data_IF_778142271672
#
_entry.id   IF_778142271672
#
_cell.length_a   1.000
_cell.length_b   1.000
_cell.length_c   1.000
_cell.angle_alpha   90.00
_cell.angle_beta   90.00
_cell.angle_gamma   90.00
#
_symmetry.space_group_name_H-M   'P 1'
#
loop_
_entity.id
_entity.type
_entity.pdbx_description
1 polymer ?
#
# COMPACT_ATOMS: atom_id res chain seq x y z
N UNK A 1 35.19 -46.86 37.84
CA UNK A 1 34.57 -45.28 38.45
C UNK A 1 35.34 -44.29 37.77
N UNK A 2 36.38 -43.95 37.21
CA UNK A 2 37.09 -42.97 36.24
C UNK A 2 35.94 -42.92 35.05
N UNK A 3 35.33 -43.12 34.15
CA UNK A 3 34.78 -43.32 33.11
C UNK A 3 33.26 -42.64 32.93
N UNK A 4 32.80 -43.14 34.42
CA UNK A 4 31.61 -42.26 35.03
C UNK A 4 31.34 -40.92 35.19
N UNK A 5 32.40 -40.37 35.52
CA UNK A 5 32.96 -38.69 35.69
C UNK A 5 32.95 -38.09 34.23
N UNK A 6 33.40 -38.63 33.80
CA UNK A 6 33.38 -38.34 32.56
C UNK A 6 32.31 -38.02 31.33
N UNK A 7 31.29 -39.13 31.67
CA UNK A 7 29.87 -39.19 30.82
C UNK A 7 29.41 -37.89 31.75
N UNK A 8 29.57 -37.66 32.74
CA UNK A 8 28.22 -36.64 33.46
C UNK A 8 28.58 -35.04 33.79
N UNK A 9 30.23 -35.00 33.14
CA UNK A 9 31.05 -33.71 32.61
C UNK A 9 30.44 -33.69 31.15
N UNK A 10 30.44 -34.30 30.46
CA UNK A 10 29.82 -34.34 29.28
C UNK A 10 28.66 -33.92 29.08
N UNK A 11 27.46 -34.29 30.00
CA UNK A 11 25.81 -34.15 30.20
C UNK A 11 25.44 -32.45 30.35
N UNK A 12 26.85 -31.79 30.86
CA UNK A 12 26.47 -30.35 31.86
C UNK A 12 26.95 -29.54 30.56
N UNK A 13 26.53 -29.40 29.04
CA UNK A 13 27.02 -28.39 28.17
C UNK A 13 25.31 -28.33 27.96
N UNK A 14 24.31 -27.38 29.02
CA UNK A 14 23.09 -27.19 28.52
C UNK A 14 23.22 -26.02 27.60
N UNK A 15 22.88 -26.00 26.12
CA UNK A 15 22.60 -25.00 25.32
C UNK A 15 21.86 -23.74 25.97
N UNK A 16 22.64 -22.87 26.39
CA UNK A 16 21.22 -21.69 26.87
C UNK A 16 21.20 -21.00 25.71
N UNK A 17 20.26 -21.03 25.15
CA UNK A 17 19.79 -19.97 24.18
C UNK A 17 20.13 -18.75 24.47
N UNK A 18 20.81 -18.23 23.03
CA UNK A 18 21.00 -16.76 23.40
C UNK A 18 19.54 -16.14 23.46
N UNK A 19 19.69 -14.82 23.86
CA UNK A 19 18.59 -13.91 23.45
C UNK A 19 18.86 -12.98 22.82
N UNK A 20 17.91 -13.20 21.89
CA UNK A 20 17.84 -11.90 20.51
C UNK A 20 17.32 -10.88 19.99
N UNK A 21 16.32 -10.81 20.78
CA UNK A 21 15.14 -9.80 21.09
C UNK A 21 14.43 -9.25 22.15
N UNK A 22 14.10 -8.26 22.74
CA UNK A 22 13.74 -7.91 24.25
C UNK A 22 12.09 -7.03 23.44
N UNK A 23 11.08 -7.19 24.00
CA UNK A 23 9.85 -6.92 23.96
C UNK A 23 9.73 -5.41 24.90
N UNK A 24 9.50 -4.63 23.78
CA UNK A 24 9.34 -3.14 24.23
C UNK A 24 7.79 -2.23 24.24
N UNK A 25 7.16 -3.13 23.63
CA UNK A 25 5.32 -2.68 23.94
C UNK A 25 4.95 -3.94 23.55
N UNK A 26 3.60 -3.87 24.32
CA UNK A 26 2.63 -4.87 23.77
C UNK A 26 1.19 -4.50 24.24
N UNK A 27 0.02 -4.29 23.17
CA UNK A 27 -1.21 -4.09 23.46
C UNK A 27 -2.06 -5.41 23.03
N UNK A 28 -2.47 -6.11 23.53
CA UNK A 28 -3.59 -7.29 23.84
C UNK A 28 -2.20 -8.51 23.85
N UNK A 29 -2.92 -9.66 23.29
CA UNK A 29 -1.84 -10.87 23.54
C UNK A 29 -1.07 -11.37 22.47
N UNK A 30 0.20 -11.64 22.68
CA UNK A 30 1.30 -11.87 22.20
C UNK A 30 2.05 -13.21 22.87
N UNK A 31 2.38 -14.15 22.03
CA UNK A 31 2.84 -15.38 22.37
C UNK A 31 3.97 -15.83 21.48
N UNK A 32 4.96 -16.36 22.54
CA UNK A 32 6.59 -16.87 21.57
C UNK A 32 6.47 -18.28 22.15
N UNK A 33 7.09 -19.05 20.95
CA UNK A 33 6.89 -20.68 20.76
C UNK A 33 8.60 -20.65 21.00
N UNK A 34 8.74 -21.37 22.26
CA UNK A 34 10.43 -21.45 22.23
C UNK A 34 10.33 -23.35 20.95
N UNK A 35 11.83 -23.73 20.95
CA UNK A 35 11.82 -24.69 20.12
C UNK A 35 11.08 -26.29 20.73
N UNK A 36 10.58 -26.44 21.46
CA UNK A 36 10.12 -27.24 22.13
C UNK A 36 8.57 -27.28 21.87
N UNK A 37 8.14 -26.09 21.38
CA UNK A 37 6.81 -25.63 21.42
C UNK A 37 6.00 -25.24 22.61
N UNK A 38 7.14 -25.30 23.54
CA UNK A 38 6.11 -24.35 24.53
C UNK A 38 5.63 -23.09 24.62
N UNK A 39 4.96 -22.55 24.72
CA UNK A 39 4.33 -21.22 24.76
C UNK A 39 4.24 -20.72 25.98
N UNK A 40 4.66 -19.09 25.90
CA UNK A 40 4.71 -18.09 26.50
C UNK A 40 4.34 -16.93 26.60
N UNK A 41 2.91 -16.27 26.99
CA UNK A 41 2.72 -14.92 26.55
C UNK A 41 3.28 -14.31 26.75
N UNK A 42 3.93 -13.28 26.06
CA UNK A 42 4.87 -11.90 25.73
C UNK A 42 4.36 -10.75 26.45
N UNK A 43 5.35 -10.52 27.35
CA UNK A 43 4.95 -9.04 28.20
C UNK A 43 5.81 -8.21 28.04
N UNK A 44 6.00 -6.87 28.50
CA UNK A 44 7.06 -5.75 28.42
C UNK A 44 8.33 -6.31 29.48
N UNK A 45 9.69 -6.61 28.68
CA UNK A 45 10.61 -6.81 28.71
C UNK A 45 10.96 -8.20 28.90
N UNK A 46 9.91 -8.85 28.17
CA UNK A 46 10.12 -10.13 27.88
C UNK A 46 11.38 -10.59 27.07
N UNK A 47 12.31 -11.75 27.41
CA UNK A 47 13.19 -12.06 26.15
C UNK A 47 12.32 -12.99 25.36
N UNK A 48 12.91 -12.64 24.11
CA UNK A 48 12.40 -13.78 22.62
C UNK A 48 14.17 -14.22 22.47
N UNK A 49 14.57 -15.53 22.54
CA UNK A 49 15.14 -16.47 22.41
C UNK A 49 15.52 -16.76 20.49
N UNK A 50 16.95 -16.92 20.60
CA UNK A 50 17.23 -17.69 19.42
C UNK A 50 16.34 -18.82 18.92
N UNK A 51 16.37 -19.07 17.61
CA UNK A 51 14.90 -20.00 16.90
C UNK A 51 13.61 -19.60 17.62
N UNK A 52 13.50 -19.11 18.14
CA UNK A 52 11.96 -19.03 19.03
C UNK A 52 10.89 -18.39 18.09
N UNK A 53 9.62 -18.59 18.31
CA UNK A 53 8.25 -18.25 17.16
C UNK A 53 7.58 -17.14 17.95
N UNK A 54 7.25 -16.30 17.34
CA UNK A 54 6.39 -15.56 17.47
C UNK A 54 5.14 -15.10 16.76
N UNK A 55 3.94 -14.79 17.75
CA UNK A 55 3.33 -15.08 17.09
C UNK A 55 2.12 -13.53 18.13
N UNK A 56 1.43 -12.96 16.90
CA UNK A 56 0.61 -11.86 17.64
C UNK A 56 -0.89 -11.84 17.10
N UNK A 57 -1.54 -11.78 18.08
CA UNK A 57 -3.18 -12.34 18.11
C UNK A 57 -3.71 -10.93 17.26
N UNK A 58 -4.55 -11.37 16.26
CA UNK A 58 -5.70 -10.54 15.61
C UNK A 58 -5.94 -9.02 15.61
N UNK A 59 -6.18 -8.68 17.36
CA UNK A 59 -6.54 -7.36 17.66
C UNK A 59 -5.62 -6.98 18.66
N UNK A 60 -3.94 -7.43 18.60
CA UNK A 60 -3.11 -6.99 19.26
C UNK A 60 -1.66 -6.31 18.41
N UNK A 61 -1.34 -5.99 19.35
CA UNK A 61 0.34 -5.61 18.64
C UNK A 61 1.44 -5.59 19.69
N UNK A 62 2.51 -5.98 19.06
CA UNK A 62 3.91 -6.40 19.68
C UNK A 62 5.07 -5.21 19.13
N UNK A 63 5.89 -4.84 20.00
CA UNK A 63 6.92 -3.80 19.45
C UNK A 63 8.50 -4.75 20.31
N UNK A 64 9.09 -5.35 19.26
CA UNK A 64 10.62 -5.81 19.81
C UNK A 64 11.52 -4.92 19.59
N UNK A 65 12.51 -5.18 20.32
CA UNK A 65 14.06 -4.48 19.77
C UNK A 65 14.90 -5.44 19.83
N UNK A 66 15.32 -5.88 18.12
CA UNK A 66 16.42 -6.76 18.31
C UNK A 66 18.24 -6.67 18.79
N UNK A 67 18.82 -7.89 18.52
CA UNK A 67 20.13 -7.82 18.80
C UNK A 67 20.99 -6.48 18.16
N UNK A 68 20.63 -6.00 16.77
CA UNK A 68 20.95 -5.49 15.78
C UNK A 68 20.24 -3.51 16.19
N UNK A 69 19.63 -3.48 17.65
CA UNK A 69 19.53 -2.06 17.95
C UNK A 69 18.44 -1.39 16.61
N UNK A 70 17.83 -2.13 15.58
CA UNK A 70 16.68 -1.99 15.23
C UNK A 70 15.33 -2.26 16.26
N UNK A 71 14.42 -1.56 15.38
CA UNK A 71 13.04 -1.76 16.34
C UNK A 71 11.72 -2.18 15.45
N UNK A 72 11.03 -3.73 15.56
CA UNK A 72 10.37 -3.95 14.82
C UNK A 72 8.75 -3.96 15.78
N UNK A 73 7.89 -3.18 14.87
CA UNK A 73 6.31 -3.64 15.28
C UNK A 73 5.78 -4.23 13.95
N UNK A 74 5.30 -5.33 15.24
CA UNK A 74 4.87 -5.94 14.52
C UNK A 74 2.88 -6.36 14.59
N UNK A 75 2.13 -5.78 13.50
CA UNK A 75 0.99 -6.04 13.83
C UNK A 75 -0.15 -6.94 14.46
N UNK A 76 -1.15 -6.95 14.77
CA UNK A 76 -2.12 -7.97 14.67
C UNK A 76 -2.08 -9.50 13.60
N UNK A 77 -2.23 -10.53 13.31
CA UNK A 77 -2.07 -11.61 13.09
C UNK A 77 -0.90 -11.52 12.09
N UNK A 78 0.48 -11.23 13.12
CA UNK A 78 1.69 -11.59 12.44
C UNK A 78 2.39 -13.17 13.36
N UNK A 79 2.84 -13.60 12.00
CA UNK A 79 3.77 -14.56 12.72
C UNK A 79 5.45 -14.80 11.93
N UNK A 80 6.16 -14.81 12.97
CA UNK A 80 7.63 -14.66 12.62
C UNK A 80 8.37 -15.37 13.55
N UNK A 81 9.57 -15.47 13.09
CA UNK A 81 10.72 -16.25 13.74
C UNK A 81 11.74 -15.55 13.98
N UNK A 82 12.17 -15.62 15.36
CA UNK A 82 13.68 -14.82 15.45
C UNK A 82 14.58 -15.73 15.30
N UNK A 83 15.76 -15.00 14.83
CA UNK A 83 17.42 -15.50 14.66
C UNK A 83 17.99 -14.54 15.12
N UNK A 84 19.56 -15.12 15.60
CA UNK A 84 20.59 -13.93 15.39
C UNK A 84 20.48 -13.22 14.35
N UNK A 85 20.44 -12.05 14.11
CA UNK A 85 20.47 -11.01 12.69
C UNK A 85 19.62 -11.55 12.02
N UNK A 86 18.45 -12.37 11.92
CA UNK A 86 17.89 -12.34 10.88
C UNK A 86 16.24 -12.41 11.33
N UNK A 87 15.51 -11.87 11.11
CA UNK A 87 13.90 -11.45 11.32
C UNK A 87 13.30 -12.90 9.73
N UNK A 88 12.70 -13.89 10.68
CA UNK A 88 11.92 -14.91 8.80
C UNK A 88 10.44 -14.74 9.49
N UNK A 89 9.90 -13.53 8.46
CA UNK A 89 8.35 -13.34 8.61
C UNK A 89 7.31 -14.38 7.59
N UNK A 90 6.79 -15.13 8.53
CA UNK A 90 6.22 -15.97 7.79
C UNK A 90 4.66 -15.82 7.35
N UNK A 91 3.62 -14.44 8.17
CA UNK A 91 2.81 -13.70 7.83
C UNK A 91 2.66 -12.69 8.55
N UNK A 92 1.99 -11.96 7.89
CA UNK A 92 1.32 -10.35 8.49
C UNK A 92 1.89 -9.17 8.07
N UNK A 93 2.05 -7.96 9.09
CA UNK A 93 2.86 -7.07 9.02
C UNK A 93 3.52 -6.78 9.95
N UNK A 94 5.00 -5.88 9.25
CA UNK A 94 5.94 -5.77 9.99
C UNK A 94 6.50 -4.75 9.68
N UNK A 95 6.46 -3.17 10.76
CA UNK A 95 7.28 -2.21 10.35
C UNK A 95 8.11 -2.28 11.10
N UNK A 96 9.48 -1.92 10.13
CA UNK A 96 11.18 -1.95 10.92
C UNK A 96 11.41 -0.62 10.71
N UNK A 97 11.68 0.19 12.21
CA UNK A 97 12.59 1.03 11.90
C UNK A 97 14.24 0.74 12.64
N UNK A 98 15.01 0.27 11.09
CA UNK A 98 16.36 0.20 11.33
C UNK A 98 17.27 1.07 11.21
N UNK A 99 17.91 0.84 12.54
CA UNK A 99 19.58 1.75 13.01
C UNK A 99 20.58 0.73 12.27
N UNK A 100 20.30 -0.45 11.99
CA UNK A 100 21.87 -1.19 11.37
C UNK A 100 21.60 -1.89 10.52
N UNK A 101 22.64 -2.66 10.09
CA UNK A 101 22.03 -3.61 8.56
C UNK A 101 21.78 -4.82 9.07
N UNK A 102 20.81 -5.29 8.78
CA UNK A 102 20.33 -6.65 9.19
C UNK A 102 19.21 -7.28 7.80
N UNK A 103 18.61 -8.44 7.74
CA UNK A 103 17.92 -8.84 7.09
C UNK A 103 16.94 -9.36 7.38
N UNK A 104 15.76 -9.49 6.22
CA UNK A 104 14.29 -10.14 6.55
C UNK A 104 14.01 -11.01 5.83
N UNK A 105 13.87 -11.83 5.70
CA UNK A 105 13.17 -13.57 5.07
C UNK A 105 11.86 -13.68 5.00
N UNK A 106 11.66 -13.83 3.69
CA UNK A 106 9.82 -14.07 3.86
C UNK A 106 9.83 -15.88 2.66
N UNK A 107 8.71 -16.52 2.60
CA UNK A 107 8.82 -17.80 2.34
C UNK A 107 9.00 -17.56 0.88
N UNK A 108 9.39 -16.17 0.13
CA UNK A 108 9.79 -15.85 -1.51
C UNK A 108 10.38 -15.01 -1.52
N UNK A 109 11.09 -13.81 -0.15
CA UNK A 109 12.28 -13.15 -0.62
C UNK A 109 13.36 -12.99 0.38
N UNK A 110 14.05 -12.87 -0.03
CA UNK A 110 14.97 -12.21 0.78
C UNK A 110 15.09 -10.31 0.80
N UNK A 111 15.21 -9.82 2.08
CA UNK A 111 14.82 -8.04 2.17
C UNK A 111 16.15 -8.09 3.00
N UNK A 112 17.07 -6.82 2.27
CA UNK A 112 18.24 -6.87 3.09
C UNK A 112 17.77 -5.06 3.03
N UNK A 113 18.65 -4.60 4.11
CA UNK A 113 18.57 -3.01 4.72
C UNK A 113 19.44 -2.41 5.52
N UNK A 114 19.78 -1.34 5.28
CA UNK A 114 21.14 -0.36 5.99
C UNK A 114 20.71 -0.21 7.18
N UNK A 115 19.84 1.05 7.02
CA UNK A 115 18.66 1.80 8.09
C UNK A 115 17.72 2.60 7.42
N UNK A 116 17.10 3.25 8.45
CA UNK A 116 15.53 3.53 7.94
C UNK A 116 14.71 3.00 8.00
N UNK A 117 13.41 3.46 7.80
CA UNK A 117 11.99 2.89 8.31
C UNK A 117 11.63 2.44 6.59
N UNK A 118 10.73 1.12 6.84
CA UNK A 118 10.08 0.18 5.99
C UNK A 118 8.83 -0.40 6.41
N UNK A 119 8.28 -0.99 5.67
CA UNK A 119 6.98 -1.92 6.24
C UNK A 119 7.28 -3.19 5.24
N UNK A 120 7.26 -4.22 5.83
CA UNK A 120 7.35 -5.39 5.26
C UNK A 120 5.78 -6.41 5.33
N UNK A 121 4.97 -6.57 4.34
CA UNK A 121 3.71 -7.40 4.41
C UNK A 121 3.91 -8.78 3.45
N UNK A 122 3.84 -9.71 4.49
CA UNK A 122 3.99 -11.16 3.86
C UNK A 122 2.57 -11.58 4.17
N UNK A 123 1.81 -12.56 2.93
CA UNK A 123 0.89 -13.06 3.15
C UNK A 123 1.00 -14.63 2.32
N UNK A 124 0.83 -15.73 3.19
CA UNK A 124 1.59 -16.75 3.01
C UNK A 124 1.18 -17.79 2.13
N UNK A 125 -0.67 -17.61 1.77
CA UNK A 125 -1.37 -18.20 1.18
C UNK A 125 -1.65 -17.97 0.20
N UNK A 126 -1.17 -16.31 -0.55
CA UNK A 126 -0.91 -15.67 -1.77
C UNK A 126 0.54 -16.00 -2.20
N UNK A 127 1.29 -16.69 -1.64
CA UNK A 127 2.49 -16.73 -1.80
C UNK A 127 3.47 -14.98 -1.97
N UNK A 128 2.87 -14.12 -1.27
CA UNK A 128 3.80 -12.82 -1.53
C UNK A 128 3.55 -12.19 -0.87
N UNK A 129 5.24 -11.44 -1.04
CA UNK A 129 5.75 -10.67 -0.20
C UNK A 129 5.68 -9.59 -0.87
N UNK A 130 5.32 -8.27 -0.42
CA UNK A 130 5.52 -6.83 -0.33
C UNK A 130 6.07 -5.95 0.34
N UNK A 131 7.02 -4.80 0.01
CA UNK A 131 7.85 -3.87 0.69
C UNK A 131 7.42 -2.76 0.45
N UNK A 132 7.25 -1.73 1.24
CA UNK A 132 6.55 -0.29 1.30
C UNK A 132 7.72 0.60 1.91
N UNK A 133 8.42 0.93 1.36
CA UNK A 133 9.76 1.85 1.76
C UNK A 133 9.32 3.10 2.20
N UNK A 134 9.64 4.03 3.47
CA UNK A 134 9.35 5.01 4.00
C UNK A 134 10.48 6.10 4.05
N UNK A 135 11.40 5.70 4.49
CA UNK A 135 12.44 6.39 4.44
C UNK A 135 13.89 5.47 4.17
N UNK A 136 13.50 4.06 4.11
CA UNK A 136 14.84 3.35 3.50
C UNK A 136 15.06 3.43 1.86
N UNK A 137 15.89 2.58 2.03
CA UNK A 137 15.80 1.79 0.08
C UNK A 137 16.27 0.62 0.73
N UNK A 138 15.17 -0.43 0.92
CA UNK A 138 15.44 -2.32 1.19
C UNK A 138 15.52 -2.96 -0.21
N UNK A 139 16.81 -3.43 -0.30
CA UNK A 139 17.12 -4.56 -1.35
C UNK A 139 16.30 -5.55 -1.41
N UNK A 140 15.34 -5.81 -1.96
CA UNK A 140 14.24 -7.00 -2.59
C UNK A 140 14.73 -7.84 -3.52
N UNK A 141 14.75 -9.42 -2.91
CA UNK A 141 15.27 -10.31 -4.01
C UNK A 141 14.48 -11.52 -3.72
N UNK A 142 14.11 -11.63 -4.67
CA UNK A 142 13.51 -13.67 -4.55
C UNK A 142 14.61 -14.62 -3.82
N UNK A 143 14.13 -15.61 -3.38
CA UNK A 143 14.62 -16.05 -2.33
C UNK A 143 15.28 -17.40 -3.19
N UNK A 144 14.88 -17.28 -4.40
CA UNK A 144 15.59 -18.17 -5.76
C UNK A 144 17.01 -18.04 -6.49
N UNK A 145 16.34 -16.58 -6.85
CA UNK A 145 17.41 -15.23 -7.29
C UNK A 145 18.00 -14.52 -6.70
N UNK A 146 18.67 -14.47 -5.58
CA UNK A 146 19.29 -13.10 -4.26
C UNK A 146 19.91 -12.28 -5.65
N UNK A 147 20.49 -12.84 -6.13
CA UNK A 147 21.27 -12.19 -7.30
C UNK A 147 20.75 -11.08 -8.21
N UNK A 148 19.61 -10.90 -8.08
CA UNK A 148 18.43 -10.49 -9.40
C UNK A 148 17.66 -9.49 -8.51
N UNK A 149 18.23 -8.77 -7.35
CA UNK A 149 17.83 -7.92 -6.54
C UNK A 149 17.23 -6.21 -7.18
N UNK A 150 16.30 -5.81 -6.69
CA UNK A 150 15.78 -4.51 -6.88
C UNK A 150 16.45 -3.60 -5.33
N UNK A 151 16.33 -2.32 -5.65
CA UNK A 151 16.34 -1.08 -4.79
C UNK A 151 15.09 -0.67 -4.71
N UNK A 152 14.33 -0.79 -3.24
CA UNK A 152 12.81 0.12 -3.35
C UNK A 152 13.17 1.28 -2.81
N UNK A 153 12.91 2.48 -3.55
CA UNK A 153 13.29 3.72 -3.03
C UNK A 153 12.38 4.45 -1.65
N UNK A 154 12.71 5.02 -1.50
CA UNK A 154 11.19 6.16 -0.23
C UNK A 154 10.26 6.45 -1.23
N UNK A 155 9.57 5.95 -0.90
CA UNK A 155 7.64 6.30 -1.03
C UNK A 155 7.24 5.39 -1.94
N UNK A 156 7.98 4.12 -2.12
CA UNK A 156 7.69 3.68 -2.88
C UNK A 156 7.71 1.91 -2.91
N UNK A 157 6.45 1.42 -2.95
CA UNK A 157 6.58 -0.08 -2.94
C UNK A 157 7.12 -1.41 -4.05
N UNK A 158 7.35 -2.20 -4.09
CA UNK A 158 7.53 -3.46 -4.98
C UNK A 158 7.40 -4.66 -3.92
N UNK A 159 6.93 -5.50 -4.76
CA UNK A 159 6.40 -7.04 -4.62
C UNK A 159 6.85 -8.03 -5.11
N UNK A 160 6.90 -9.19 -4.49
CA UNK A 160 7.46 -10.75 -5.45
C UNK A 160 5.99 -11.24 -4.78
N UNK A 161 5.61 -12.09 -6.19
CA UNK A 161 4.72 -13.10 -6.80
C UNK A 161 5.17 -14.45 -7.14
N UNK A 162 4.69 -15.14 -7.28
CA UNK A 162 4.98 -16.43 -8.12
C UNK A 162 4.44 -16.37 -9.36
N UNK A 163 3.11 -15.83 -9.10
CA UNK A 163 2.18 -15.92 -10.51
C UNK A 163 2.83 -14.20 -11.26
N UNK A 164 3.84 -13.59 -10.67
CA UNK A 164 4.11 -12.49 -11.48
C UNK A 164 5.71 -12.31 -11.94
N UNK A 165 5.84 -12.50 -13.22
CA UNK A 165 7.39 -11.99 -13.32
C UNK A 165 8.29 -13.44 -12.96
N UNK A 166 7.31 -14.98 -12.70
CA UNK A 166 8.01 -16.16 -11.67
C UNK A 166 8.83 -15.70 -10.69
N UNK A 167 7.67 -15.18 -10.22
CA UNK A 167 8.90 -15.09 -8.39
C UNK A 167 10.00 -14.04 -8.59
N UNK A 168 9.88 -13.17 -9.82
CA UNK A 168 10.73 -11.94 -9.26
C UNK A 168 10.99 -10.58 -9.32
N UNK A 169 10.76 -9.82 -8.44
CA UNK A 169 10.70 -8.59 -7.66
C UNK A 169 10.21 -7.59 -8.77
N UNK A 170 9.63 -6.67 -8.53
CA UNK A 170 8.17 -6.22 -9.86
C UNK A 170 9.04 -4.47 -9.40
N UNK A 171 9.17 -4.48 -10.44
CA UNK A 171 9.87 -2.45 -10.87
C UNK A 171 9.03 -1.91 -9.82
N UNK A 172 9.81 -1.45 -8.81
CA UNK A 172 9.00 -0.17 -7.68
C UNK A 172 8.13 0.42 -8.18
N UNK A 173 7.26 0.99 -7.90
CA UNK A 173 6.13 1.97 -7.75
C UNK A 173 5.78 2.67 -6.76
N UNK A 174 5.30 4.12 -7.09
CA UNK A 174 5.16 4.87 -5.81
C UNK A 174 4.13 4.56 -4.88
N UNK A 175 4.03 4.78 -4.08
CA UNK A 175 2.77 4.44 -3.11
C UNK A 175 1.82 5.30 -3.12
N UNK A 176 0.14 4.67 -3.35
CA UNK A 176 -0.85 6.07 -2.87
C UNK A 176 -0.79 6.06 -1.60
N UNK A 177 -2.12 7.64 -1.66
CA UNK A 177 -1.63 8.52 0.54
C UNK A 177 -3.14 7.07 0.65
N UNK A 178 -4.29 6.17 0.06
CA UNK A 178 -4.95 5.99 -0.04
C UNK A 178 -4.50 4.47 1.27
N UNK A 179 -3.49 3.37 0.01
CA UNK A 179 -2.70 2.82 0.80
C UNK A 179 -1.60 2.41 1.47
N UNK A 180 -0.96 3.92 1.68
CA UNK A 180 -0.40 4.04 2.89
C UNK A 180 -1.16 4.63 3.92
N UNK A 181 -2.09 5.13 4.09
CA UNK A 181 -3.11 5.35 5.09
C UNK A 181 -3.61 3.91 5.85
N UNK A 182 -4.11 3.46 4.63
CA UNK A 182 -4.15 1.69 5.05
C UNK A 182 -3.54 1.04 5.93
N UNK A 183 -2.21 0.79 5.71
CA UNK A 183 -1.10 0.12 5.62
C UNK A 183 -0.89 0.86 7.14
N UNK A 184 -0.69 2.38 7.24
CA UNK A 184 -0.66 3.25 8.75
C UNK A 184 -1.24 2.70 9.72
N UNK A 185 -2.70 2.53 9.49
CA UNK A 185 -3.54 1.83 10.17
C UNK A 185 -3.12 1.01 10.92
N UNK A 186 -3.17 -0.56 10.55
CA UNK A 186 -2.17 -0.84 11.20
C UNK A 186 -1.80 -1.31 12.38
N UNK A 187 -0.87 -0.42 12.41
CA UNK A 187 0.28 0.53 13.11
C UNK A 187 -0.48 1.55 14.45
N UNK A 188 -1.44 2.25 14.20
CA UNK A 188 -1.97 3.14 15.19
C UNK A 188 -1.81 2.91 16.28
N UNK A 189 -1.99 1.74 16.87
CA UNK A 189 -1.98 1.20 18.75
C UNK A 189 -0.55 1.96 19.22
N UNK A 190 0.62 1.53 18.00
CA UNK A 190 2.22 1.63 18.17
C UNK A 190 2.24 3.02 19.03
N UNK A 191 2.53 3.21 19.98
CA UNK A 191 3.48 4.91 20.45
C UNK A 191 4.84 4.88 19.73
N UNK A 192 4.15 6.71 19.40
CA UNK A 192 5.42 7.07 18.29
C UNK A 192 5.72 6.87 16.83
N UNK A 193 4.76 6.17 16.50
CA UNK A 193 4.56 6.27 14.91
C UNK A 193 3.32 6.74 14.66
N UNK A 194 2.29 6.93 15.46
CA UNK A 194 1.62 8.68 14.77
C UNK A 194 1.69 9.46 14.18
N UNK A 195 2.94 10.65 14.93
CA UNK A 195 3.27 11.75 14.51
C UNK A 195 4.57 11.97 13.66
N UNK A 196 4.85 10.54 12.96
CA UNK A 196 5.41 10.46 11.82
C UNK A 196 5.35 11.93 10.64
N UNK A 197 6.45 12.77 10.83
CA UNK A 197 6.29 13.56 9.20
C UNK A 197 6.29 12.99 7.62
N UNK A 198 6.16 11.63 7.50
CA UNK A 198 6.45 11.16 6.40
C UNK A 198 5.32 11.19 5.26
N UNK A 199 4.58 11.53 6.02
CA UNK A 199 2.86 12.29 4.76
C UNK A 199 2.96 13.08 4.26
N UNK A 200 4.46 14.16 5.11
CA UNK A 200 4.79 15.64 4.29
C UNK A 200 5.80 15.58 3.42
N UNK A 201 7.09 14.60 3.71
CA UNK A 201 7.76 14.59 2.51
C UNK A 201 7.34 13.32 1.37
N UNK A 202 6.32 12.57 1.78
CA UNK A 202 6.39 11.40 0.59
C UNK A 202 5.26 11.86 -0.41
N UNK A 203 4.23 12.97 -0.16
CA UNK A 203 3.18 13.17 -0.41
C UNK A 203 2.83 14.89 -0.70
N UNK A 204 3.62 15.69 -0.13
CA UNK A 204 3.58 16.81 -0.45
C UNK A 204 3.96 17.37 -1.83
N UNK A 205 3.15 18.21 -2.68
CA UNK A 205 3.66 18.96 -3.73
C UNK A 205 4.93 20.19 -4.03
N UNK A 206 5.32 20.42 -2.31
CA UNK A 206 5.92 20.90 -2.47
C UNK A 206 7.59 20.17 -2.40
N UNK A 207 7.78 19.97 -3.12
CA UNK A 207 9.40 19.67 -3.53
C UNK A 207 10.21 20.60 -2.31
N UNK A 208 11.07 19.64 -1.36
CA UNK A 208 11.91 20.76 -1.12
C UNK A 208 12.77 21.65 -2.11
N UNK A 209 12.33 22.49 -1.97
CA UNK A 209 13.57 23.67 -2.93
C UNK A 209 14.60 23.78 -2.36
N UNK A 210 15.27 22.62 -2.55
CA UNK A 210 16.76 22.81 -3.00
C UNK A 210 17.13 23.81 -3.84
N UNK A 211 17.12 24.99 -3.28
CA UNK A 211 18.26 25.91 -3.55
C UNK A 211 19.21 25.48 -3.61
N UNK A 212 19.41 25.01 -5.16
CA UNK A 212 20.77 25.10 -5.75
C UNK A 212 21.49 26.32 -5.29
N UNK A 213 22.13 26.34 -4.68
CA UNK A 213 23.00 27.44 -4.09
C UNK A 213 24.45 27.13 -5.36
N UNK A 214 24.11 28.05 -6.10
CA UNK A 214 25.55 28.14 -6.74
C UNK A 214 26.53 27.94 -6.37
N UNK A 215 27.50 27.08 -6.44
CA UNK A 215 28.80 26.86 -5.67
C UNK A 215 30.01 28.18 -5.73
N UNK A 216 29.50 29.16 -6.19
CA UNK A 216 30.95 30.25 -6.70
C UNK A 216 29.87 31.76 -5.68
N UNK A 217 29.38 31.72 -4.20
CA UNK A 217 29.15 32.95 -3.62
C UNK A 217 29.33 32.48 -2.33
N UNK A 218 31.31 32.96 -1.62
CA UNK A 218 31.40 32.84 -0.41
C UNK A 218 30.06 34.05 -0.11
N UNK A 219 29.21 33.33 1.21
CA UNK A 219 29.11 34.60 1.73
C UNK A 219 30.26 34.95 3.11
N UNK A 220 30.66 36.14 2.37
CA UNK A 220 31.34 37.29 3.27
C UNK A 220 30.51 37.66 4.62
N UNK A 221 31.16 36.95 5.73
CA UNK A 221 30.66 37.45 7.40
C UNK A 221 31.07 38.76 7.67
N UNK A 222 30.07 39.32 7.51
CA UNK A 222 29.71 40.67 8.43
C UNK A 222 28.60 40.56 9.61
N UNK A 223 28.69 40.21 10.71
CA UNK A 223 28.86 40.28 11.91
C UNK A 223 28.44 41.60 12.59
N UNK A 224 27.33 41.94 12.89
CA UNK A 224 27.18 42.05 14.54
C UNK A 224 25.85 43.21 14.66
N UNK A 225 25.33 42.94 15.80
CA UNK A 225 24.11 42.73 16.23
C UNK A 225 22.96 44.20 16.70
N UNK A 226 21.87 44.08 16.98
CA UNK A 226 20.69 44.90 17.89
C UNK A 226 20.22 46.06 17.47
N UNK A 227 18.61 45.91 17.80
CA UNK A 227 17.71 47.24 18.02
C UNK A 227 17.74 48.42 17.72
N UNK A 228 16.57 48.59 17.04
CA UNK A 228 15.28 49.84 17.14
C UNK A 228 15.67 50.94 16.53
N UNK A 229 14.48 51.64 16.35
CA UNK A 229 13.82 52.79 15.85
C UNK A 229 14.09 53.90 14.44
N UNK A 230 12.98 54.36 14.13
CA UNK A 230 13.63 54.86 13.03
C UNK A 230 12.53 55.09 11.76
N UNK A 231 11.32 55.17 12.21
CA UNK A 231 10.33 55.04 10.83
C UNK A 231 10.65 56.35 9.92
N UNK A 232 11.37 56.14 8.64
CA UNK A 232 11.13 57.14 7.74
C UNK A 232 10.84 56.73 6.15
N UNK A 233 9.31 57.12 6.27
CA UNK A 233 8.80 57.11 4.91
C UNK A 233 9.33 57.93 3.96
N UNK A 234 10.07 56.51 3.13
CA UNK A 234 10.32 56.82 1.81
C UNK A 234 9.73 57.32 0.92
N UNK A 235 9.71 58.14 -0.10
CA UNK A 235 8.85 58.97 -0.96
C UNK A 235 8.79 57.60 -2.20
N UNK A 236 7.45 57.32 -2.69
CA UNK A 236 7.40 56.09 -3.83
C UNK A 236 7.16 57.32 -5.07
N UNK A 237 8.47 56.84 -5.67
CA UNK A 237 8.80 57.40 -7.26
C UNK A 237 7.60 56.12 -8.11
N UNK A 238 6.57 56.49 -8.41
CA UNK A 238 6.17 55.62 -9.75
C UNK A 238 6.91 55.37 -11.45
N UNK A 239 7.90 54.94 -11.11
CA UNK A 239 8.22 54.55 -12.68
C UNK A 239 7.22 53.94 -13.74
N UNK A 240 6.81 54.94 -14.51
CA UNK A 240 5.68 54.14 -15.60
C UNK A 240 7.06 53.27 -16.36
N UNK A 241 6.53 52.06 -16.33
CA UNK A 241 7.38 51.23 -16.89
C UNK A 241 6.71 50.97 -18.32
N UNK A 242 6.88 51.73 -19.55
CA UNK A 242 6.07 51.32 -20.77
C UNK A 242 6.61 49.68 -21.07
N UNK A 243 5.58 49.48 -21.65
CA UNK A 243 5.13 47.81 -22.14
C UNK A 243 6.81 47.35 -23.47
N UNK A 244 7.69 47.58 -22.96
CA UNK A 244 8.72 46.66 -23.45
C UNK A 244 8.40 45.44 -23.99
N UNK A 245 8.16 44.92 -24.71
CA UNK A 245 8.60 43.56 -25.18
C UNK A 245 10.02 43.01 -25.22
N UNK A 246 10.32 42.11 -25.06
CA UNK A 246 11.86 42.11 -24.87
C UNK A 246 12.27 41.89 -26.57
N UNK A 247 13.56 42.74 -26.73
CA UNK A 247 14.22 42.30 -28.19
C UNK A 247 14.24 41.06 -28.27
N UNK A 248 14.52 39.91 -27.53
CA UNK A 248 14.39 38.59 -27.75
C UNK A 248 12.78 37.71 -28.69
N UNK A 249 12.12 38.74 -28.86
CA UNK A 249 10.82 38.06 -29.44
C UNK A 249 11.02 37.98 -31.25
N UNK A 250 12.25 38.29 -31.48
CA UNK A 250 12.71 38.43 -33.35
C UNK A 250 13.46 36.69 -33.16
N UNK A 251 11.85 36.09 -33.70
CA UNK A 251 11.84 35.01 -34.89
C UNK A 251 13.04 33.39 -34.43
N UNK A 252 12.66 32.72 -34.32
CA UNK A 252 13.28 31.50 -33.97
C UNK A 252 13.71 30.93 -32.38
N UNK A 253 12.77 30.76 -31.57
CA UNK A 253 13.47 29.77 -30.70
C UNK A 253 13.81 28.39 -31.14
N UNK A 254 14.50 28.04 -30.74
CA UNK A 254 14.90 26.37 -30.52
C UNK A 254 14.31 25.69 -30.75
N UNK A 255 13.04 25.71 -29.55
CA UNK A 255 12.31 24.78 -29.27
C UNK A 255 11.23 24.72 -30.24
N UNK A 256 10.77 25.85 -31.12
CA UNK A 256 10.32 25.58 -32.58
C UNK A 256 10.54 24.96 -33.14
N UNK A 257 11.99 25.31 -33.38
CA UNK A 257 12.49 24.16 -34.59
C UNK A 257 12.74 22.85 -34.45
N UNK A 258 12.98 22.16 -33.06
CA UNK A 258 12.49 21.10 -32.55
C UNK A 258 11.37 20.13 -32.49
N UNK A 259 10.25 21.59 -32.48
CA UNK A 259 8.81 20.98 -32.52
C UNK A 259 8.29 21.18 -33.86
N UNK A 260 9.13 21.54 -34.88
CA UNK A 260 9.03 21.21 -36.69
C UNK A 260 9.67 20.02 -36.87
N UNK A 261 10.59 19.67 -36.51
CA UNK A 261 11.41 17.94 -36.75
C UNK A 261 10.56 16.98 -36.65
N UNK A 262 9.81 17.17 -35.43
CA UNK A 262 9.07 15.65 -34.55
C UNK A 262 8.31 15.03 -36.09
N UNK A 263 7.85 14.22 -36.37
CA UNK A 263 7.02 13.83 -37.06
C UNK A 263 5.74 13.95 -36.56
N UNK A 264 4.87 14.44 -37.20
CA UNK A 264 3.15 14.50 -36.52
C UNK A 264 2.99 13.30 -36.83
N UNK A 265 1.86 12.81 -35.01
CA UNK A 265 1.47 11.45 -35.66
C UNK A 265 0.23 11.53 -36.36
N UNK A 266 0.38 10.55 -37.23
CA UNK A 266 -0.83 10.44 -38.40
C UNK A 266 -1.90 9.17 -37.52
N UNK A 267 -2.80 10.04 -37.44
CA UNK A 267 -4.27 9.93 -37.19
C UNK A 267 -4.66 8.40 -37.73
N UNK A 268 -4.39 7.09 -37.25
CA UNK A 268 -4.94 5.91 -37.68
C UNK A 268 -6.40 6.11 -37.77
N UNK A 269 -7.10 6.39 -39.16
CA UNK A 269 -8.63 6.11 -39.48
C UNK A 269 -8.89 4.87 -39.39
N UNK A 270 -9.23 4.44 -38.54
CA UNK A 270 -9.69 3.19 -38.05
C UNK A 270 -11.35 3.46 -38.61
N UNK A 271 -11.15 2.29 -39.32
CA UNK A 271 -12.20 2.09 -40.65
C UNK A 271 -13.29 1.43 -39.85
N UNK A 272 -14.42 1.59 -39.35
CA UNK A 272 -15.28 0.96 -38.86
C UNK A 272 -15.86 -0.62 -39.91
N UNK A 273 -15.92 -1.55 -39.10
CA UNK A 273 -16.32 -2.73 -40.10
C UNK A 273 -17.67 -2.58 -40.67
N UNK A 274 -18.05 -2.98 -41.84
CA UNK A 274 -18.94 -2.68 -42.07
C UNK A 274 -20.33 -4.10 -41.81
N UNK A 275 -21.50 -3.77 -40.82
CA UNK A 275 -22.11 -4.85 -40.18
C UNK A 275 -22.52 -5.38 -42.00
N UNK A 276 -22.45 -6.51 -42.18
CA UNK A 276 -23.02 -7.82 -42.76
C UNK A 276 -24.49 -8.16 -41.92
N UNK A 277 -25.61 -7.72 -42.78
CA UNK A 277 -26.62 -8.75 -42.27
C UNK A 277 -26.48 -10.36 -42.18
N UNK A 278 -26.52 -10.25 -41.03
CA UNK A 278 -26.51 -12.55 -41.15
C UNK A 278 -28.03 -12.65 -41.41
N UNK A 279 -28.68 -13.35 -42.09
CA UNK A 279 -29.66 -13.98 -42.00
C UNK A 279 -30.08 -15.69 -41.48
N UNK A 280 -30.40 -15.45 -40.59
CA UNK A 280 -30.67 -16.92 -40.09
C UNK A 280 -31.71 -17.50 -40.15
N UNK A 281 -32.25 -18.48 -41.14
CA UNK A 281 -33.39 -19.30 -41.39
C UNK A 281 -33.57 -20.12 -40.50
N UNK A 282 -35.10 -19.73 -39.84
CA UNK A 282 -35.58 -21.21 -38.53
C UNK A 282 -35.40 -20.87 -37.67
N UNK A 283 -35.60 -19.90 -37.35
CA UNK A 283 -35.47 -19.15 -36.00
C UNK A 283 -36.89 -17.90 -36.17
N UNK A 284 -38.43 -17.86 -35.63
CA UNK A 284 -39.40 -17.26 -35.97
C UNK A 284 -39.36 -16.86 -34.37
N UNK A 285 -38.40 -15.26 -34.67
CA UNK A 285 -39.15 -14.83 -33.79
C UNK A 285 -40.08 -13.85 -34.02
N UNK A 286 -41.34 -14.32 -32.97
CA UNK A 286 -42.88 -13.78 -32.49
C UNK A 286 -42.43 -11.98 -32.23
N UNK A 287 -41.65 -11.22 -32.98
CA UNK A 287 -42.19 -9.51 -32.70
C UNK A 287 -43.49 -9.39 -32.40
N UNK A 288 -44.26 -9.74 -31.47
CA UNK A 288 -45.28 -8.25 -31.51
C UNK A 288 -45.17 -7.17 -31.13
N UNK A 289 -45.20 -6.74 -32.16
CA UNK A 289 -45.62 -5.12 -32.03
C UNK A 289 -46.62 -4.59 -31.33
N UNK A 290 -46.42 -3.71 -30.06
CA UNK A 290 -47.47 -3.50 -29.69
C UNK A 290 -47.82 -1.95 -30.28
N UNK A 291 -48.99 -1.63 -31.02
CA UNK A 291 -49.70 -0.63 -31.80
C UNK A 291 -49.75 0.08 -30.64
N UNK A 292 -49.19 1.45 -29.86
CA UNK A 292 -49.85 2.56 -29.31
C UNK A 292 -49.06 3.40 -30.47
N UNK A 293 -50.88 4.33 -30.80
CA UNK A 293 -50.36 5.10 -31.59
C UNK A 293 -49.90 6.38 -30.90
N UNK A 294 -48.98 7.28 -31.13
CA UNK A 294 -48.94 8.68 -30.70
C UNK A 294 -48.22 9.47 -32.10
N UNK A 295 -49.15 10.73 -32.39
CA UNK A 295 -48.80 11.50 -33.25
C UNK A 295 -47.61 11.88 -33.71
N UNK A 296 -47.23 12.41 -35.05
CA UNK A 296 -46.28 13.01 -35.77
C UNK A 296 -46.32 14.61 -35.03
N UNK A 297 -45.15 15.09 -34.14
CA UNK A 297 -44.94 16.43 -33.81
C UNK A 297 -43.27 16.61 -35.16
N UNK A 298 -43.04 17.42 -35.55
CA UNK A 298 -42.10 18.50 -36.12
C UNK A 298 -41.35 18.59 -35.29
N UNK A 299 -39.86 18.19 -35.67
CA UNK A 299 -38.77 18.82 -34.49
C UNK A 299 -38.40 19.80 -35.18
N UNK A 300 -38.98 20.83 -34.47
CA UNK A 300 -38.19 22.05 -35.14
C UNK A 300 -36.74 22.06 -33.86
N UNK A 301 -35.89 22.61 -34.02
CA UNK A 301 -34.65 22.90 -33.24
C UNK A 301 -34.95 24.34 -32.80
N UNK A 302 -35.19 24.56 -31.43
CA UNK A 302 -35.20 25.83 -30.49
C UNK A 302 -34.18 25.18 -29.80
N UNK A 303 -33.49 26.67 -29.56
CA UNK A 303 -32.08 26.68 -28.62
C UNK A 303 -32.14 26.43 -27.28
N UNK A 304 -31.15 26.24 -26.78
CA UNK A 304 -30.96 25.22 -25.34
C UNK A 304 -31.68 26.81 -24.21
N UNK A 305 -32.78 25.92 -23.70
CA UNK A 305 -33.37 27.17 -22.55
C UNK A 305 -32.67 26.86 -21.54
N UNK A 306 -31.47 28.01 -21.15
CA UNK A 306 -31.28 28.13 -19.75
C UNK A 306 -32.08 28.05 -19.22
N UNK A 307 -32.15 27.00 -17.97
CA UNK A 307 -32.47 26.66 -16.31
C UNK A 307 -32.71 28.22 -15.93
N UNK A 308 -33.97 28.63 -16.16
CA UNK A 308 -34.26 29.41 -15.55
C UNK A 308 -34.59 29.12 -13.65
N UNK A 309 -33.51 30.13 -13.25
CA UNK A 309 -33.30 30.02 -11.62
C UNK A 309 -34.41 29.95 -11.08
N UNK A 310 -35.09 28.85 -10.52
CA UNK A 310 -35.99 28.99 -9.60
C UNK A 310 -35.92 29.50 -8.44
N UNK A 311 -36.56 29.99 -7.93
CA UNK A 311 -36.47 31.26 -6.97
C UNK A 311 -35.81 29.96 -5.48
N UNK A 312 -35.01 29.92 -5.53
CA UNK A 312 -34.94 28.88 -3.95
C UNK A 312 -35.00 30.04 -2.97
N UNK A 313 -36.23 29.66 -2.32
CA UNK A 313 -36.00 30.40 -1.02
C UNK A 313 -35.05 29.73 0.00
N UNK A 314 -34.40 30.43 0.63
CA UNK A 314 -33.05 29.86 1.05
C UNK A 314 -33.53 29.78 2.53
N UNK A 315 -33.39 28.53 2.77
CA UNK A 315 -33.49 27.61 4.11
C UNK A 315 -32.01 27.62 4.56
N UNK A 316 -32.03 27.71 5.68
CA UNK A 316 -30.28 27.43 6.47
C UNK A 316 -30.36 25.80 5.97
N UNK A 317 -28.51 25.55 5.85
CA UNK A 317 -28.21 24.16 5.47
C UNK A 317 -28.07 22.89 6.73
N UNK A 318 -28.95 23.59 7.40
CA UNK A 318 -29.32 22.74 8.62
C UNK A 318 -30.48 21.46 8.53
N UNK A 319 -31.02 22.09 7.54
CA UNK A 319 -32.59 21.57 7.36
C UNK A 319 -32.24 20.03 6.00
N UNK A 320 -30.97 19.83 5.56
CA UNK A 320 -31.26 19.16 4.66
C UNK A 320 -30.54 17.41 5.33
N UNK A 321 -30.63 17.18 6.11
CA UNK A 321 -29.92 16.19 7.04
C UNK A 321 -30.40 14.77 7.09
N UNK A 322 -31.75 15.03 6.66
CA UNK A 322 -33.01 13.89 6.90
C UNK A 322 -33.11 12.43 5.95
N UNK A 323 -32.67 12.98 4.91
CA UNK A 323 -32.51 11.99 3.71
C UNK A 323 -31.59 11.69 3.68
N UNK A 324 -30.32 12.21 3.37
CA UNK A 324 -29.19 12.00 3.35
C UNK A 324 -28.86 10.62 3.91
N UNK A 325 -29.15 10.45 5.43
CA UNK A 325 -28.72 9.63 6.49
C UNK A 325 -29.43 8.63 5.72
N UNK A 326 -30.83 8.53 5.62
CA UNK A 326 -31.59 7.52 5.14
C UNK A 326 -30.80 6.46 3.75
N UNK A 327 -30.64 7.55 3.06
CA UNK A 327 -30.09 7.17 1.82
C UNK A 327 -29.11 6.25 2.27
N UNK A 328 -27.91 6.47 2.68
CA UNK A 328 -26.56 6.06 3.25
C UNK A 328 -26.71 4.55 4.01
N UNK A 329 -27.72 4.82 5.03
CA UNK A 329 -28.17 3.80 6.05
C UNK A 329 -28.54 2.44 4.89
N UNK A 330 -29.51 2.87 4.12
CA UNK A 330 -30.15 1.70 3.36
C UNK A 330 -28.90 1.05 2.35
N UNK A 331 -28.31 1.77 1.52
CA UNK A 331 -27.18 1.46 1.00
C UNK A 331 -26.15 0.15 1.85
N UNK A 332 -26.35 1.13 2.60
CA UNK A 332 -24.95 0.52 4.11
C UNK A 332 -26.06 -1.14 4.23
N UNK A 333 -27.03 -0.90 5.00
CA UNK A 333 -27.88 -2.51 5.01
C UNK A 333 -27.63 -3.53 3.73
N UNK A 334 -28.17 -2.76 2.46
CA UNK A 334 -27.94 -3.81 1.59
C UNK A 334 -26.60 -4.64 1.67
N UNK A 335 -26.00 -3.53 1.32
CA UNK A 335 -24.45 -4.12 1.15
C UNK A 335 -24.03 -5.27 2.39
N UNK A 336 -24.41 -4.73 3.82
CA UNK A 336 -24.21 -5.71 5.08
C UNK A 336 -24.91 -7.10 4.58
N UNK A 337 -26.08 -7.25 4.47
CA UNK A 337 -27.25 -8.14 3.72
C UNK A 337 -26.45 -9.07 2.98
N UNK A 338 -26.19 -8.16 1.69
CA UNK A 338 -25.42 -9.23 0.47
C UNK A 338 -23.47 -9.76 1.09
N UNK A 339 -23.17 -9.21 1.75
CA UNK A 339 -21.75 -9.48 2.37
C UNK A 339 -22.60 -10.98 3.55
N UNK A 340 -23.01 -10.83 4.42
CA UNK A 340 -23.64 -11.61 5.01
C UNK A 340 -24.16 -13.37 4.40
N UNK A 341 -24.96 -12.76 3.18
CA UNK A 341 -25.39 -14.18 2.60
C UNK A 341 -24.44 -14.65 1.27
N UNK A 342 -23.63 -13.91 1.05
CA UNK A 342 -21.82 -14.31 0.33
C UNK A 342 -21.37 -15.21 1.52
N UNK A 343 -21.13 -14.60 2.54
CA UNK A 343 -20.28 -15.73 3.82
C UNK A 343 -20.87 -16.60 3.78
N UNK A 344 -22.82 -16.84 4.27
CA UNK A 344 -23.75 -18.15 3.98
C UNK A 344 -22.81 -19.08 3.05
N UNK A 345 -22.89 -18.59 1.83
CA UNK A 345 -22.98 -19.61 0.82
C UNK A 345 -21.93 -19.89 0.92
N UNK A 346 -21.37 -21.47 0.90
CA UNK A 346 -20.14 -21.75 0.67
C UNK A 346 -19.74 -22.04 -0.59
N UNK A 347 -18.22 -21.74 -1.32
CA UNK A 347 -17.54 -21.36 -2.76
C UNK A 347 -18.03 -22.63 -3.38
N UNK A 348 -18.11 -22.10 -4.69
CA UNK A 348 -18.99 -22.59 -5.97
C UNK A 348 -18.08 -23.72 -6.05
N UNK A 349 -16.79 -24.21 -5.46
CA UNK A 349 -15.66 -25.52 -5.65
C UNK A 349 -16.89 -26.54 -4.38
N UNK A 350 -16.70 -25.98 -3.89
CA UNK A 350 -17.73 -26.96 -2.02
C UNK A 350 -18.95 -27.04 -2.48
N UNK A 351 -19.90 -26.31 -2.97
CA UNK A 351 -20.92 -26.81 -4.03
C UNK A 351 -20.97 -27.58 -4.79
N UNK A 352 -20.12 -27.96 -5.67
CA UNK A 352 -19.32 -28.54 -6.84
C UNK A 352 -19.31 -29.96 -6.25
N UNK A 353 -18.54 -30.26 -4.79
CA UNK A 353 -17.96 -31.29 -4.29
C UNK A 353 -19.36 -32.05 -3.66
N UNK A 354 -20.26 -31.06 -2.84
CA UNK A 354 -21.53 -31.40 -2.16
C UNK A 354 -22.46 -31.75 -3.58
N UNK A 355 -22.81 -31.48 -4.94
CA UNK A 355 -23.52 -32.14 -5.47
C UNK A 355 -23.24 -33.27 -6.30
N UNK A 356 -21.55 -33.49 -6.44
CA UNK A 356 -21.15 -34.79 -7.04
C UNK A 356 -21.43 -35.52 -6.09
N UNK A 357 -20.80 -35.35 -4.81
CA UNK A 357 -21.67 -36.33 -3.46
C UNK A 357 -22.98 -37.07 -3.62
N UNK A 358 -24.17 -35.56 -3.48
CA UNK A 358 -24.98 -36.23 -3.97
C UNK A 358 -25.31 -37.11 -4.91
N UNK A 359 -24.46 -36.98 -6.15
CA UNK A 359 -24.79 -37.63 -7.33
C UNK A 359 -24.43 -38.91 -7.24
N UNK A 360 -23.23 -38.81 -5.92
CA UNK A 360 -22.97 -40.19 -5.84
C UNK A 360 -23.21 -41.29 -5.08
N UNK A 361 -24.57 -41.65 -5.19
CA UNK A 361 -25.26 -42.68 -4.70
C UNK A 361 -24.61 -43.96 -5.55
N UNK A 362 -24.06 -44.66 -4.64
CA UNK A 362 -23.44 -45.63 -4.93
C UNK A 362 -24.32 -46.92 -5.70
N UNK A 363 -24.63 -47.92 -6.77
CA UNK A 363 -25.38 -48.84 -6.92
C UNK A 363 -24.05 -49.61 -5.96
N UNK A 364 -24.68 -50.04 -4.74
CA UNK A 364 -24.01 -51.24 -4.15
C UNK A 364 -24.37 -52.59 -4.61
N UNK A 365 -24.22 -53.10 -5.55
CA UNK A 365 -24.72 -54.36 -5.94
C UNK A 365 -23.76 -55.51 -4.52
N UNK A 366 -24.20 -55.76 -3.58
CA UNK A 366 -23.60 -57.04 -2.73
C UNK A 366 -23.54 -58.35 -3.85
N UNK A 367 -22.27 -58.68 -4.14
CA UNK A 367 -22.17 -60.10 -4.83
C UNK A 367 -21.24 -61.00 -3.14
N UNK A 368 -22.35 -62.02 -3.43
CA UNK A 368 -21.83 -62.66 -2.40
C UNK A 368 -20.78 -63.34 -3.01
#
# INVERSE_FOLDING_TARGET
MRSIALFIFLFSMQAQAKIIARVLDVGGNSFVFDSRGQSQQLRFGSKIYDMSEVMVDDSSYLTVLDQSDNIHHLAGGTYAKFFNNLLEIKNGYVWTSAKNPAFINTINSVISYKSGQFITSVNSSALKTQVLSLTASPKLASSLEPNLSIDVPSGHFSFIDQTYEKGLPRRPTRVGLNSYKSIKGLFANVKGLEKTTFEKTLFSAESPSVVRKIASVEPSVQSHPTSRIGKQKGKVIFIKTASRNPASVQKESAMDYYKSMMPKPKKKVVKKPKKVKIKYFGFDFNNKESKTSARKSKVVVSPSIVNKVDNVQRVPASAHTMGIVHDINSAFEKSLNNKVINNRRHSDEVNQLIDELKSFKKDYSKHY
#
